data_IF_654071030082
#
_entry.id   IF_654071030082
#
_cell.length_a   1.000
_cell.length_b   1.000
_cell.length_c   1.000
_cell.angle_alpha   90.00
_cell.angle_beta   90.00
_cell.angle_gamma   90.00
#
_symmetry.space_group_name_H-M   'P 1'
#
loop_
_entity.id
_entity.type
_entity.pdbx_description
1 polymer ?
#
# COMPACT_ATOMS: atom_id res chain seq x y z
N UNK A 1 7.99 11.74 -14.43
CA UNK A 1 7.37 9.94 -14.48
C UNK A 1 6.03 10.20 -13.56
N UNK A 2 5.06 9.78 -13.98
CA UNK A 2 3.97 9.27 -12.83
C UNK A 2 4.18 7.63 -12.48
N UNK A 3 4.12 8.48 -10.99
CA UNK A 3 4.01 7.03 -10.07
C UNK A 3 2.81 7.03 -9.13
N UNK A 4 2.93 5.66 -9.51
CA UNK A 4 1.71 4.68 -8.35
C UNK A 4 1.87 4.00 -7.25
N UNK A 5 2.14 4.74 -5.85
CA UNK A 5 2.54 3.71 -4.53
C UNK A 5 1.69 3.49 -4.05
N UNK A 6 1.45 1.96 -3.99
CA UNK A 6 0.69 1.35 -3.48
C UNK A 6 1.08 0.27 -1.79
N UNK A 7 0.50 1.44 -1.35
CA UNK A 7 0.76 1.22 0.42
C UNK A 7 -0.38 1.24 1.16
N UNK A 8 -1.16 -0.04 1.46
CA UNK A 8 -2.74 -0.15 2.01
C UNK A 8 -2.20 0.36 3.50
N UNK A 9 -1.45 0.31 4.30
CA UNK A 9 -1.20 0.18 5.46
C UNK A 9 -0.30 1.33 5.87
N UNK A 10 -0.80 2.77 6.34
CA UNK A 10 -0.34 4.16 6.37
C UNK A 10 1.00 3.79 7.13
N UNK A 11 0.49 3.17 8.48
CA UNK A 11 1.23 3.17 9.73
C UNK A 11 0.97 2.08 11.16
N UNK A 12 1.65 1.77 11.68
CA UNK A 12 1.15 0.37 12.81
C UNK A 12 0.08 0.60 13.65
N UNK A 13 -0.73 -0.48 13.34
CA UNK A 13 -1.76 -0.81 14.12
C UNK A 13 -1.49 -1.52 15.54
N UNK A 14 -1.80 -1.36 16.48
CA UNK A 14 -1.41 -1.77 17.86
C UNK A 14 -3.02 -2.91 17.95
N UNK A 15 -2.26 -4.24 18.45
CA UNK A 15 -3.57 -5.61 18.92
C UNK A 15 -4.34 -5.51 17.36
N UNK A 16 -4.28 -5.00 16.22
CA UNK A 16 -5.34 -4.66 15.38
C UNK A 16 -5.98 -3.76 15.14
N UNK A 17 -5.74 -3.18 15.94
CA UNK A 17 -7.01 -1.64 15.89
C UNK A 17 -6.22 -0.63 15.20
N UNK A 18 -6.82 -0.04 14.25
CA UNK A 18 -6.24 0.68 13.38
C UNK A 18 -6.40 2.40 14.29
N UNK A 19 -5.36 3.08 14.67
CA UNK A 19 -5.96 4.30 15.50
C UNK A 19 -6.17 5.27 14.56
N UNK A 20 -7.01 6.26 15.39
CA UNK A 20 -7.83 7.02 14.84
C UNK A 20 -6.82 8.13 14.20
N UNK A 21 -6.02 9.08 13.75
CA UNK A 21 -5.10 10.15 13.32
C UNK A 21 -5.61 11.29 13.02
N UNK A 22 -5.42 12.21 13.22
CA UNK A 22 -5.92 13.74 12.69
C UNK A 22 -4.98 13.54 11.17
N UNK A 23 -3.50 13.28 11.07
CA UNK A 23 -2.81 13.97 9.88
C UNK A 23 -2.14 11.94 9.70
N UNK A 24 -2.38 12.31 8.07
CA UNK A 24 -0.98 11.20 7.79
C UNK A 24 0.40 11.82 7.37
N UNK A 25 0.70 12.79 7.46
CA UNK A 25 1.86 14.03 6.66
C UNK A 25 3.16 13.32 7.58
N UNK A 26 2.59 13.00 8.98
CA UNK A 26 3.74 12.23 9.72
C UNK A 26 4.03 11.07 9.46
N UNK A 27 3.97 10.07 8.62
CA UNK A 27 3.83 8.60 7.88
C UNK A 27 5.04 8.65 7.00
N UNK A 28 5.87 7.72 7.21
CA UNK A 28 6.71 7.48 6.40
C UNK A 28 6.67 7.27 5.11
N UNK A 29 5.66 6.74 4.13
CA UNK A 29 4.95 6.79 3.21
C UNK A 29 4.43 8.56 2.76
N UNK A 30 3.70 8.94 3.38
CA UNK A 30 4.11 10.30 2.94
C UNK A 30 5.05 11.00 2.73
N UNK A 31 6.02 10.64 3.40
CA UNK A 31 7.03 11.63 3.07
C UNK A 31 8.40 11.22 2.30
N UNK A 32 8.07 9.92 1.73
CA UNK A 32 8.36 9.09 0.88
C UNK A 32 7.60 9.55 -0.26
N UNK A 33 6.29 9.74 -0.61
CA UNK A 33 5.84 10.39 -1.75
C UNK A 33 6.04 12.10 -2.03
N UNK A 34 6.44 12.41 -0.47
CA UNK A 34 6.61 14.01 -0.80
C UNK A 34 8.15 13.69 -1.68
N UNK A 35 8.89 13.34 -0.85
CA UNK A 35 10.15 12.89 -1.71
C UNK A 35 9.93 12.68 -3.32
N UNK A 36 9.72 11.73 -3.67
CA UNK A 36 9.17 11.75 -5.44
C UNK A 36 8.35 13.19 -6.11
N UNK A 37 7.61 13.65 -5.08
CA UNK A 37 6.88 15.08 -5.79
C UNK A 37 8.04 16.16 -6.12
N UNK A 38 8.98 16.13 -5.18
CA UNK A 38 10.23 17.40 -4.79
C UNK A 38 11.42 17.07 -5.74
N UNK A 39 11.49 15.51 -6.51
CA UNK A 39 12.25 15.72 -7.94
C UNK A 39 11.52 15.88 -9.01
N UNK A 40 10.29 16.32 -9.17
CA UNK A 40 9.88 17.08 -9.71
C UNK A 40 8.41 15.24 -10.34
N UNK A 41 8.02 14.58 -10.05
CA UNK A 41 7.18 13.43 -10.15
C UNK A 41 6.09 13.42 -9.85
N UNK A 42 5.30 13.13 -10.88
CA UNK A 42 3.78 13.17 -10.08
C UNK A 42 3.27 11.87 -9.57
N UNK A 43 2.62 12.31 -8.42
CA UNK A 43 2.75 11.00 -7.44
C UNK A 43 1.24 10.91 -6.96
N UNK A 44 0.93 9.20 -6.86
CA UNK A 44 -0.53 8.77 -6.71
C UNK A 44 -0.05 7.99 -5.66
N UNK A 45 -0.89 8.11 -4.21
CA UNK A 45 -0.68 6.91 -3.20
C UNK A 45 -1.86 6.28 -3.37
N UNK A 46 -2.18 5.25 -2.85
CA UNK A 46 -3.09 4.15 -3.03
C UNK A 46 -2.88 3.53 -1.58
N UNK A 47 -4.31 4.18 -0.89
CA UNK A 47 -4.08 3.61 0.78
C UNK A 47 -5.22 2.84 0.87
N UNK A 48 -5.74 2.24 1.88
CA UNK A 48 -6.92 1.06 2.64
C UNK A 48 -7.81 2.54 3.30
N UNK A 49 -9.07 2.62 3.46
CA UNK A 49 -10.06 3.89 3.67
C UNK A 49 -9.92 3.67 5.13
N UNK A 50 -9.68 2.49 5.93
CA UNK A 50 -9.38 2.42 7.34
C UNK A 50 -8.43 3.18 7.91
N UNK A 51 -7.62 3.66 7.11
CA UNK A 51 -6.13 4.66 7.26
C UNK A 51 -6.52 6.07 7.13
N UNK A 52 -7.90 6.52 6.43
CA UNK A 52 -7.78 7.38 6.04
C UNK A 52 -8.21 8.40 7.29
N UNK A 53 -7.02 10.12 7.62
CA UNK A 53 -7.49 10.68 8.36
C UNK A 53 -8.77 11.32 9.49
N UNK A 54 -9.17 11.47 10.16
CA UNK A 54 -10.39 11.69 10.71
C UNK A 54 -11.00 13.31 9.87
N UNK A 55 -10.43 14.20 9.88
CA UNK A 55 -10.29 15.49 9.49
C UNK A 55 -9.51 15.23 7.58
N UNK A 56 -10.82 16.30 7.04
CA UNK A 56 -10.10 16.28 5.47
C UNK A 56 -9.14 17.28 5.85
N UNK A 57 -7.76 16.35 5.03
CA UNK A 57 -6.55 17.19 4.92
C UNK A 57 -6.15 17.83 3.13
N UNK A 58 -5.64 18.67 3.07
CA UNK A 58 -5.00 19.27 2.04
C UNK A 58 -3.44 18.11 2.07
N UNK A 59 -3.30 17.67 0.17
CA UNK A 59 -2.38 16.86 0.30
C UNK A 59 -1.42 17.73 -0.93
N UNK A 60 -0.16 17.30 -0.75
CA UNK A 60 0.54 17.93 -1.79
C UNK A 60 0.66 17.12 -3.42
N UNK A 61 0.07 15.86 -3.11
CA UNK A 61 -0.19 14.91 -4.24
C UNK A 61 -1.05 13.98 -3.83
N UNK A 62 -2.32 13.63 -5.18
CA UNK A 62 -3.10 12.74 -4.91
C UNK A 62 -3.66 11.60 -4.11
N UNK A 63 -4.16 11.70 -3.10
CA UNK A 63 -4.56 10.55 -2.74
C UNK A 63 -5.72 9.59 -2.68
N UNK A 64 -5.37 8.22 -2.69
CA UNK A 64 -6.69 7.57 -2.95
C UNK A 64 -7.20 6.41 -1.79
N UNK A 65 -8.54 6.37 -1.17
CA UNK A 65 -8.34 5.97 -0.53
C UNK A 65 -9.58 4.57 -0.66
N UNK A 66 -9.01 3.69 -0.39
CA UNK A 66 -9.90 2.23 -1.28
C UNK A 66 -10.47 0.93 -0.17
N UNK A 67 -11.79 0.77 -0.32
CA UNK A 67 -12.66 0.69 0.95
C UNK A 67 -12.35 -0.79 1.22
N UNK A 68 -11.98 -1.72 1.90
CA UNK A 68 -11.48 -2.75 2.28
C UNK A 68 -12.61 -3.39 2.03
N UNK A 69 -13.05 -5.23 1.40
CA UNK A 69 -13.87 -5.91 1.90
C UNK A 69 -13.42 -7.14 2.53
N UNK A 70 -14.20 -8.32 2.53
CA UNK A 70 -14.23 -9.08 3.95
C UNK A 70 -13.43 -9.06 4.89
N UNK A 71 -14.03 -8.24 5.62
CA UNK A 71 -13.19 -7.60 6.91
C UNK A 71 -12.52 -8.82 7.89
N UNK A 72 -13.30 -9.55 8.00
CA UNK A 72 -13.72 -10.70 9.33
C UNK A 72 -12.28 -11.76 8.49
N UNK A 73 -12.14 -12.14 6.90
CA UNK A 73 -11.59 -12.70 6.27
C UNK A 73 -9.79 -12.19 6.83
N UNK A 74 -9.88 -10.68 5.97
CA UNK A 74 -8.61 -9.90 5.70
C UNK A 74 -9.22 -8.67 6.42
N UNK A 75 -8.17 -8.96 7.78
CA UNK A 75 -8.27 -7.85 8.66
C UNK A 75 -7.21 -6.68 8.20
N UNK A 76 -8.25 -5.46 7.52
CA UNK A 76 -7.60 -4.29 7.04
C UNK A 76 -6.29 -3.74 8.43
N UNK A 77 -6.24 -3.75 9.28
CA UNK A 77 -4.92 -3.68 9.79
C UNK A 77 -3.94 -4.68 9.32
N UNK A 78 -3.77 -5.67 8.77
CA UNK A 78 -2.83 -6.93 8.93
C UNK A 78 -2.61 -6.87 7.13
N UNK A 79 -4.42 -7.25 6.05
CA UNK A 79 -3.92 -7.45 4.93
C UNK A 79 -5.24 -7.14 4.80
N UNK A 80 -5.24 -5.20 4.14
CA UNK A 80 -6.49 -5.14 3.75
C UNK A 80 -6.84 -5.31 2.64
N UNK A 81 -8.04 -5.68 2.27
CA UNK A 81 -8.78 -6.32 0.90
C UNK A 81 -9.48 -5.69 -0.09
N UNK A 82 -8.59 -5.39 -1.11
CA UNK A 82 -9.30 -3.90 -1.91
C UNK A 82 -9.64 -4.35 -2.84
N UNK A 83 -10.89 -5.16 -3.93
CA UNK A 83 -11.06 -5.26 -4.64
C UNK A 83 -10.98 -4.07 -5.81
N UNK A 84 -11.80 -3.06 -4.86
CA UNK A 84 -11.60 -1.79 -6.43
C UNK A 84 -10.22 -0.89 -7.06
N UNK A 85 -9.66 -1.79 -6.41
CA UNK A 85 -8.00 -1.25 -6.68
C UNK A 85 -7.57 -2.00 -8.02
N UNK A 86 -8.55 -3.53 -8.16
CA UNK A 86 -8.18 -4.36 -9.44
C UNK A 86 -8.16 -3.60 -10.56
N UNK A 87 -9.97 -3.11 -10.92
CA UNK A 87 -10.11 -2.30 -12.21
C UNK A 87 -9.23 -0.96 -12.30
N UNK A 88 -9.30 -0.21 -11.10
CA UNK A 88 -8.25 0.80 -11.14
C UNK A 88 -7.03 0.84 -11.46
N UNK A 89 -6.07 -0.14 -11.38
CA UNK A 89 -4.70 -0.24 -11.74
C UNK A 89 -4.97 -0.84 -13.41
N UNK A 90 -5.79 -1.57 -13.64
CA UNK A 90 -6.15 -1.76 -14.92
C UNK A 90 -6.61 -1.43 -16.21
N UNK A 91 -7.59 0.02 -15.97
CA UNK A 91 -7.55 0.98 -16.31
C UNK A 91 -7.08 2.26 -16.48
N UNK A 92 -5.88 2.19 -15.64
CA UNK A 92 -4.79 3.03 -15.39
C UNK A 92 -3.60 2.87 -15.66
N UNK A 93 -3.38 1.29 -16.25
CA UNK A 93 -2.01 0.90 -16.54
C UNK A 93 -1.04 1.98 -17.07
N UNK A 94 -1.48 2.31 -18.31
CA UNK A 94 -0.79 3.12 -19.54
C UNK A 94 -0.62 4.17 -19.22
N UNK A 95 -1.16 5.03 -18.08
CA UNK A 95 -0.94 6.17 -17.27
C UNK A 95 0.37 6.36 -16.34
N UNK A 96 0.78 5.22 -15.81
CA UNK A 96 1.56 4.88 -14.94
C UNK A 96 2.97 4.32 -15.52
N UNK A 97 4.20 5.15 -15.26
CA UNK A 97 5.53 4.69 -15.92
C UNK A 97 6.11 4.25 -14.79
N UNK A 98 5.65 3.98 -13.36
CA UNK A 98 6.13 3.20 -12.18
C UNK A 98 5.05 2.45 -11.33
N UNK A 99 5.02 1.87 -10.91
CA UNK A 99 4.10 1.01 -9.83
C UNK A 99 5.09 0.64 -8.89
N UNK A 100 5.22 0.87 -7.69
CA UNK A 100 5.37 0.83 -5.92
C UNK A 100 4.62 0.27 -5.04
N UNK A 101 4.79 -1.03 -5.21
CA UNK A 101 4.23 -1.76 -4.08
C UNK A 101 5.12 -2.43 -2.73
N UNK A 102 4.31 -1.96 -1.62
CA UNK A 102 5.02 -2.58 0.03
C UNK A 102 4.36 -3.51 0.30
N UNK A 103 5.46 -4.33 1.03
CA UNK A 103 4.80 -5.90 0.83
C UNK A 103 4.63 -6.78 0.56
N UNK A 104 5.58 -7.85 -0.12
CA UNK A 104 5.34 -8.50 -1.31
C UNK A 104 3.89 -9.59 -1.16
N UNK A 105 3.41 -9.95 0.54
CA UNK A 105 2.53 -10.70 0.51
C UNK A 105 1.25 -9.84 0.64
N UNK A 106 1.30 -8.45 0.29
CA UNK A 106 0.04 -8.35 0.14
C UNK A 106 -0.64 -8.17 -0.88
N UNK A 107 -2.00 -8.24 -1.38
CA UNK A 107 -2.73 -8.23 -2.58
C UNK A 107 -2.64 -7.67 -3.58
N UNK A 108 -2.35 -6.12 -2.61
CA UNK A 108 -2.13 -5.30 -4.18
C UNK A 108 -0.45 -5.12 -4.42
N UNK A 109 0.23 -5.74 -4.26
CA UNK A 109 1.62 -6.46 -4.94
C UNK A 109 1.69 -7.21 -5.74
N UNK A 110 0.85 -8.75 -5.57
CA UNK A 110 0.27 -9.56 -6.59
C UNK A 110 -0.28 -8.87 -7.56
N UNK A 111 -1.67 -8.44 -7.63
CA UNK A 111 -2.25 -7.31 -8.35
C UNK A 111 -1.22 -6.47 -8.99
N UNK A 112 -0.82 -5.35 -8.78
CA UNK A 112 0.63 -5.04 -9.27
C UNK A 112 1.35 -5.77 -10.44
N UNK A 113 2.16 -6.89 -9.70
CA UNK A 113 2.55 -7.68 -10.58
C UNK A 113 1.94 -8.34 -11.47
N UNK A 114 0.93 -8.94 -11.33
CA UNK A 114 0.64 -9.85 -12.80
C UNK A 114 -0.20 -8.91 -13.44
N UNK A 115 -0.24 -7.29 -13.55
CA UNK A 115 -1.51 -6.57 -14.29
C UNK A 115 0.07 -5.74 -15.07
N UNK A 116 0.87 -5.14 -14.15
CA UNK A 116 2.32 -4.22 -15.02
C UNK A 116 3.41 -5.46 -14.33
N UNK A 117 3.79 -6.38 -14.61
CA UNK A 117 5.20 -6.63 -13.98
C UNK A 117 6.45 -5.61 -14.44
N UNK A 118 6.08 -5.12 -15.93
CA UNK A 118 7.93 -4.74 -16.10
C UNK A 118 7.53 -3.54 -15.55
N UNK A 119 6.63 -2.75 -14.97
CA UNK A 119 6.83 -1.49 -14.23
C UNK A 119 6.61 -1.63 -12.85
N UNK A 120 6.70 -2.81 -12.28
CA UNK A 120 6.25 -2.67 -10.99
C UNK A 120 7.36 -3.41 -10.00
N UNK A 121 7.57 -2.06 -8.73
CA UNK A 121 8.90 -2.62 -7.88
C UNK A 121 8.27 -3.14 -6.31
N UNK A 122 8.59 -3.91 -6.10
CA UNK A 122 8.07 -4.56 -4.75
C UNK A 122 9.10 -3.76 -3.69
N UNK A 123 8.62 -3.24 -2.83
CA UNK A 123 9.57 -2.85 -1.67
C UNK A 123 9.74 -3.54 -0.30
N UNK A 124 10.41 -4.23 -0.01
CA UNK A 124 10.05 -4.94 1.55
C UNK A 124 11.12 -4.20 2.26
N UNK A 125 9.91 -3.58 3.12
CA UNK A 125 10.56 -3.26 4.30
C UNK A 125 11.10 -3.64 5.65
N UNK A 126 10.61 -5.03 5.95
CA UNK A 126 11.52 -5.97 7.04
C UNK A 126 11.46 -6.74 6.72
N UNK A 127 12.61 -7.46 6.75
CA UNK A 127 12.92 -9.20 6.52
C UNK A 127 12.17 -9.94 7.49
N UNK A 128 12.05 -9.78 8.45
CA UNK A 128 11.18 -10.30 9.69
C UNK A 128 9.87 -10.05 10.52
N UNK A 129 8.90 -10.19 9.43
CA UNK A 129 7.65 -9.82 10.24
C UNK A 129 7.90 -9.92 11.48
N UNK A 130 7.67 -9.47 12.39
CA UNK A 130 7.74 -9.16 13.90
C UNK A 130 6.45 -10.12 14.45
N UNK A 131 6.53 -11.20 15.18
CA UNK A 131 5.25 -11.98 15.37
C UNK A 131 3.90 -12.22 14.94
N UNK A 132 3.73 -11.82 13.27
CA UNK A 132 2.82 -11.92 12.32
C UNK A 132 2.53 -13.41 11.73
N UNK A 133 3.84 -13.68 11.44
CA UNK A 133 3.70 -14.78 10.55
C UNK A 133 4.89 -15.71 10.74
N UNK A 134 5.16 -16.02 12.04
CA UNK A 134 5.62 -16.96 12.77
C UNK A 134 5.23 -18.59 11.81
N UNK A 135 3.76 -18.53 11.10
CA UNK A 135 3.61 -19.99 10.53
C UNK A 135 3.88 -20.55 9.28
N UNK A 136 4.12 -21.71 9.26
CA UNK A 136 4.78 -22.39 7.98
C UNK A 136 4.67 -21.79 6.61
N UNK A 137 3.72 -20.89 6.31
CA UNK A 137 3.15 -20.59 4.77
C UNK A 137 4.71 -18.68 4.84
N UNK A 138 5.13 -18.36 5.73
CA UNK A 138 6.15 -17.51 5.27
C UNK A 138 7.19 -17.97 5.43
N UNK A 139 7.62 -19.24 5.88
CA UNK A 139 8.60 -19.75 5.96
C UNK A 139 8.67 -20.47 4.26
N UNK A 140 7.80 -21.10 3.64
CA UNK A 140 7.67 -21.75 3.01
C UNK A 140 8.16 -20.84 1.42
N UNK A 141 7.31 -19.40 1.62
CA UNK A 141 7.28 -18.51 0.49
C UNK A 141 8.93 -17.82 0.65
N UNK A 142 9.53 -17.44 1.68
CA UNK A 142 11.24 -17.08 1.62
C UNK A 142 12.31 -17.90 1.14
N UNK A 143 11.85 -18.89 1.33
CA UNK A 143 12.69 -20.61 0.22
C UNK A 143 12.78 -20.27 -1.03
N UNK A 144 11.58 -19.59 -1.65
CA UNK A 144 11.74 -19.26 -3.30
C UNK A 144 11.78 -18.29 -4.12
N UNK A 145 12.20 -16.91 -3.04
CA UNK A 145 12.84 -15.97 -3.76
C UNK A 145 14.21 -15.86 -3.40
#
# INVERSE_FOLDING_TARGET
MKVLILNPILFTADNNVIPQVKSIKDTMIYNMCLGFKRLGHDVTLAAAEEYAPAEKEAYDFEILFFKSKCKKLFPPAMLPFSPELWPYIKENEKSFDLLISSEVFSFQSLLAARICPEKTIIWQELTDHQNKFHRLPSKICLLYT
#
